data_IF_342182581498
#
_entry.id   IF_342182581498
#
_cell.length_a   1.000
_cell.length_b   1.000
_cell.length_c   1.000
_cell.angle_alpha   90.00
_cell.angle_beta   90.00
_cell.angle_gamma   90.00
#
_symmetry.space_group_name_H-M   'P 1'
#
loop_
_entity.id
_entity.type
_entity.pdbx_description
1 polymer ?
#
# COMPACT_ATOMS: atom_id res chain seq x y z
N UNK A 1 17.11 -4.93 14.25
CA UNK A 1 16.95 -6.08 13.41
C UNK A 1 16.07 -7.24 13.71
N UNK A 2 15.80 -7.60 14.75
CA UNK A 2 14.84 -8.60 15.73
C UNK A 2 13.79 -8.37 15.25
N UNK A 3 13.05 -7.14 16.09
CA UNK A 3 12.06 -6.65 15.97
C UNK A 3 11.19 -6.77 14.35
N UNK A 4 11.69 -6.25 13.35
CA UNK A 4 11.33 -6.17 11.85
C UNK A 4 11.11 -7.78 11.43
N UNK A 5 11.97 -8.96 12.21
CA UNK A 5 11.82 -10.09 11.40
C UNK A 5 10.44 -10.77 12.70
N UNK A 6 10.62 -10.27 13.78
CA UNK A 6 9.52 -10.77 14.32
C UNK A 6 8.04 -10.42 13.52
N UNK A 7 7.96 -9.26 13.22
CA UNK A 7 6.27 -8.42 12.66
C UNK A 7 6.60 -9.01 10.99
N UNK A 8 7.81 -9.50 10.89
CA UNK A 8 7.36 -10.15 9.14
C UNK A 8 7.29 -11.73 9.38
N UNK A 9 7.15 -11.90 10.55
CA UNK A 9 7.41 -13.16 10.90
C UNK A 9 5.71 -14.07 11.21
N UNK A 10 5.11 -12.93 12.05
CA UNK A 10 3.67 -12.68 12.26
C UNK A 10 2.64 -12.52 11.02
N UNK A 11 3.60 -11.94 9.79
CA UNK A 11 2.46 -11.61 8.64
C UNK A 11 3.08 -12.85 7.61
N UNK A 12 3.84 -13.87 7.99
CA UNK A 12 3.85 -14.79 7.28
C UNK A 12 5.03 -14.63 5.93
N UNK A 13 5.75 -13.07 5.89
CA UNK A 13 6.96 -12.45 5.42
C UNK A 13 7.75 -13.03 5.77
N UNK A 14 8.50 -13.85 4.20
CA UNK A 14 10.05 -14.34 4.16
C UNK A 14 10.87 -12.98 3.65
N UNK A 15 10.01 -12.68 2.80
CA UNK A 15 11.41 -11.66 1.88
C UNK A 15 11.33 -10.19 2.50
N UNK A 16 12.03 -10.32 3.81
CA UNK A 16 11.93 -9.09 4.59
C UNK A 16 13.06 -7.86 3.94
N UNK A 17 13.84 -8.31 3.42
CA UNK A 17 14.95 -7.24 2.85
C UNK A 17 14.45 -6.01 1.96
N UNK A 18 12.80 -6.07 1.71
CA UNK A 18 12.09 -5.22 0.86
C UNK A 18 11.02 -4.28 1.97
N UNK A 19 11.13 -4.55 3.05
CA UNK A 19 10.57 -4.05 3.96
C UNK A 19 11.68 -3.51 5.52
N UNK A 20 10.84 -1.76 5.85
CA UNK A 20 11.55 -1.72 6.97
C UNK A 20 10.80 -1.39 7.66
N UNK A 21 10.69 -0.46 8.75
CA UNK A 21 10.40 -0.09 10.35
C UNK A 21 10.58 1.93 9.98
N UNK A 22 9.81 2.07 9.67
CA UNK A 22 9.91 3.76 9.73
C UNK A 22 8.92 4.78 10.96
N UNK A 23 9.20 5.93 11.29
CA UNK A 23 8.64 6.26 12.19
C UNK A 23 8.21 7.63 11.48
N UNK A 24 6.49 8.09 11.35
CA UNK A 24 5.70 9.10 11.14
C UNK A 24 6.14 10.65 11.90
N UNK A 25 6.44 11.23 10.94
CA UNK A 25 7.17 12.70 11.59
C UNK A 25 6.82 13.81 10.84
N UNK A 26 5.69 14.63 11.01
CA UNK A 26 5.37 15.60 10.30
C UNK A 26 4.91 15.51 8.56
N UNK A 27 3.90 14.23 9.08
CA UNK A 27 3.61 13.55 7.87
C UNK A 27 4.23 12.93 6.90
N UNK A 28 5.33 13.03 7.18
CA UNK A 28 6.90 12.08 6.36
C UNK A 28 6.99 10.56 7.36
N UNK A 29 7.72 9.94 6.70
CA UNK A 29 8.08 8.39 6.66
C UNK A 29 9.57 8.75 6.96
N UNK A 30 10.07 8.54 8.59
CA UNK A 30 11.60 8.37 8.18
C UNK A 30 12.10 6.99 8.87
N UNK A 31 13.35 6.66 7.97
CA UNK A 31 13.18 5.16 8.26
C UNK A 31 14.47 4.97 9.12
N UNK A 32 14.32 3.94 10.04
CA UNK A 32 15.03 3.29 11.51
C UNK A 32 15.82 2.81 10.93
N UNK A 33 17.18 3.07 11.35
CA UNK A 33 18.31 1.99 11.78
C UNK A 33 17.94 0.82 12.65
N UNK A 34 17.91 0.08 11.87
CA UNK A 34 17.39 -1.37 12.71
C UNK A 34 18.93 -1.78 13.42
N UNK A 35 19.69 -1.12 13.03
CA UNK A 35 20.97 -1.55 13.80
C UNK A 35 21.18 -1.18 15.54
N UNK A 36 20.48 0.14 15.29
CA UNK A 36 20.21 1.22 16.49
C UNK A 36 19.25 0.54 17.45
N UNK A 37 19.53 1.29 18.82
CA UNK A 37 18.43 1.13 20.03
C UNK A 37 17.12 1.38 19.51
N UNK A 38 15.90 0.57 19.48
CA UNK A 38 14.80 1.21 19.23
C UNK A 38 14.33 2.31 20.03
N UNK A 39 14.81 2.42 21.29
CA UNK A 39 14.68 3.84 22.41
C UNK A 39 15.19 4.80 21.68
N UNK A 40 16.51 4.62 21.08
CA UNK A 40 16.84 6.05 20.52
C UNK A 40 16.12 6.96 19.82
N UNK A 41 14.64 6.21 18.76
CA UNK A 41 13.52 6.84 18.08
C UNK A 41 12.16 7.32 19.17
N UNK A 42 12.36 6.75 20.80
CA UNK A 42 11.41 7.00 21.55
C UNK A 42 11.19 8.50 21.57
N UNK A 43 9.92 8.98 21.72
CA UNK A 43 10.07 10.74 22.12
C UNK A 43 10.46 10.44 23.89
N UNK A 44 11.21 11.86 24.08
CA UNK A 44 12.22 12.04 25.46
C UNK A 44 11.77 12.23 25.90
N UNK A 45 9.86 12.52 26.45
CA UNK A 45 9.49 11.88 27.20
C UNK A 45 9.57 10.48 28.10
N UNK A 46 10.03 9.51 27.23
CA UNK A 46 9.89 8.40 27.49
C UNK A 46 11.32 7.80 28.07
N UNK A 47 12.19 8.78 27.49
CA UNK A 47 13.82 8.49 28.11
C UNK A 47 14.05 8.34 29.72
N UNK A 48 13.33 8.81 30.67
CA UNK A 48 13.25 8.43 31.84
C UNK A 48 13.00 7.06 32.71
N UNK A 49 11.87 6.78 32.92
CA UNK A 49 11.70 5.65 33.10
C UNK A 49 10.94 4.66 32.03
N UNK A 50 10.96 3.35 32.31
CA UNK A 50 10.07 2.47 31.44
C UNK A 50 8.70 2.51 32.45
N UNK A 51 7.79 3.76 31.99
CA UNK A 51 6.71 3.85 32.09
C UNK A 51 6.03 2.23 31.60
N UNK A 52 5.30 1.47 32.78
CA UNK A 52 4.57 0.18 32.36
C UNK A 52 3.27 1.10 31.77
N UNK A 53 2.93 2.18 31.60
CA UNK A 53 1.78 2.74 30.92
C UNK A 53 1.90 2.41 29.49
N UNK A 54 0.75 1.82 28.75
CA UNK A 54 1.01 1.77 27.53
C UNK A 54 0.84 2.95 26.42
N UNK A 55 0.40 4.35 26.97
CA UNK A 55 0.33 5.50 26.81
C UNK A 55 1.29 6.23 26.19
N UNK A 56 2.90 5.21 26.99
CA UNK A 56 4.28 6.20 26.53
C UNK A 56 4.65 5.51 25.63
N UNK A 57 4.08 4.16 24.82
CA UNK A 57 4.78 3.96 23.60
C UNK A 57 4.73 5.07 22.33
N UNK A 58 5.74 4.47 21.48
CA UNK A 58 5.39 5.03 20.11
C UNK A 58 5.29 4.13 19.07
N UNK A 59 4.65 4.55 17.78
CA UNK A 59 4.22 4.03 16.60
C UNK A 59 4.94 3.89 15.23
N UNK A 60 5.58 2.40 15.11
CA UNK A 60 6.23 2.32 14.25
C UNK A 60 5.50 1.81 13.07
N UNK A 61 6.05 1.99 11.89
CA UNK A 61 4.99 1.59 10.80
C UNK A 61 6.23 0.53 9.92
N UNK A 62 5.71 -0.92 9.99
CA UNK A 62 6.27 -1.60 8.81
C UNK A 62 5.66 -1.30 7.26
N UNK A 63 6.43 -1.10 6.47
CA UNK A 63 6.74 -0.56 5.21
C UNK A 63 7.34 -1.19 4.21
N UNK A 64 7.13 -1.25 2.88
CA UNK A 64 7.63 -1.05 2.02
C UNK A 64 9.11 -0.32 1.97
N UNK A 65 10.27 -0.86 2.25
CA UNK A 65 11.66 0.66 1.61
C UNK A 65 12.14 0.24 0.35
N UNK A 66 11.92 -0.56 -0.20
CA UNK A 66 12.56 -1.08 -1.76
C UNK A 66 12.19 -0.99 -3.02
N UNK A 67 11.71 -0.11 -3.25
CA UNK A 67 11.21 -0.51 -4.79
C UNK A 67 11.99 -1.22 -5.73
N UNK A 68 11.05 -2.88 -6.20
CA UNK A 68 12.03 -3.27 -7.67
C UNK A 68 11.59 -2.91 -8.90
N UNK A 69 12.47 -2.75 -9.35
CA UNK A 69 12.71 -2.79 -11.04
C UNK A 69 11.72 -3.90 -11.52
N UNK A 70 11.45 -5.05 -10.97
CA UNK A 70 10.85 -6.22 -11.05
C UNK A 70 10.22 -6.52 -10.27
N UNK A 71 8.94 -6.68 -10.46
CA UNK A 71 7.62 -7.50 -9.64
C UNK A 71 7.91 -8.91 -9.78
N UNK A 72 8.83 -9.64 -11.04
CA UNK A 72 9.60 -11.07 -11.20
C UNK A 72 10.27 -11.21 -9.51
N UNK A 73 10.89 -10.29 -9.18
CA UNK A 73 11.71 -10.44 -7.95
C UNK A 73 11.06 -10.84 -6.50
N UNK A 74 9.68 -10.81 -6.20
CA UNK A 74 8.98 -10.86 -5.32
C UNK A 74 7.97 -11.78 -4.97
N UNK A 75 8.59 -12.73 -4.97
CA UNK A 75 8.50 -14.63 -5.26
C UNK A 75 7.24 -15.04 -4.55
N UNK A 76 7.15 -14.51 -2.79
CA UNK A 76 5.82 -15.04 -2.29
C UNK A 76 4.66 -13.83 -2.49
N UNK A 77 3.49 -14.80 -2.31
CA UNK A 77 2.05 -14.11 -2.35
C UNK A 77 1.95 -13.16 -1.42
N UNK A 78 2.40 -13.50 -0.01
CA UNK A 78 2.02 -12.86 0.83
C UNK A 78 2.97 -11.49 1.07
N UNK A 79 4.58 -11.39 0.42
CA UNK A 79 5.17 -10.30 0.00
C UNK A 79 4.46 -9.32 -1.15
N UNK A 80 4.27 -10.01 -1.96
CA UNK A 80 3.40 -9.59 -2.87
C UNK A 80 1.62 -8.62 -2.35
N UNK A 81 1.55 -9.12 -1.82
CA UNK A 81 0.02 -8.75 -1.58
C UNK A 81 0.30 -7.07 -0.72
N UNK A 82 1.42 -7.51 0.46
CA UNK A 82 1.65 -5.97 1.39
C UNK A 82 2.37 -5.40 0.31
N UNK A 83 3.28 -5.38 -0.75
CA UNK A 83 3.98 -4.60 -1.54
C UNK A 83 2.91 -3.74 -2.65
N UNK A 84 2.13 -4.80 -2.53
CA UNK A 84 0.80 -3.96 -3.46
C UNK A 84 -0.38 -3.05 -2.57
N UNK A 85 -0.88 -3.61 -1.51
CA UNK A 85 -1.15 -2.65 -0.42
C UNK A 85 -0.85 -1.56 -0.14
N UNK A 86 0.62 -1.53 0.08
CA UNK A 86 1.11 -0.15 0.29
C UNK A 86 2.03 0.64 -0.97
N UNK A 87 1.76 0.09 -2.26
CA UNK A 87 1.74 1.01 -3.33
C UNK A 87 0.32 1.62 -3.28
N UNK A 88 -0.57 0.94 -3.06
CA UNK A 88 -2.15 1.87 -3.80
C UNK A 88 -2.47 2.54 -2.82
N UNK A 89 -1.49 2.46 -1.55
CA UNK A 89 -2.08 3.48 -0.35
C UNK A 89 -0.95 4.99 -1.00
N UNK A 90 0.31 4.76 -1.15
CA UNK A 90 1.03 5.38 -1.78
C UNK A 90 0.34 6.38 -3.01
N UNK A 91 -0.26 5.35 -4.09
CA UNK A 91 -0.70 6.17 -5.11
C UNK A 91 -2.19 6.82 -4.61
N UNK A 92 -3.14 6.53 -4.36
CA UNK A 92 -3.84 7.18 -3.44
C UNK A 92 -3.84 8.70 -2.42
N UNK A 93 -2.72 8.42 -2.40
CA UNK A 93 -1.97 9.77 -0.97
C UNK A 93 -1.02 10.45 -1.65
N UNK A 94 -1.18 10.33 -3.24
CA UNK A 94 -0.23 11.05 -3.90
C UNK A 94 1.44 11.14 -3.69
N UNK A 95 1.82 10.25 -2.60
CA UNK A 95 2.93 9.76 -3.00
C UNK A 95 4.11 9.54 -3.61
N UNK A 96 3.56 8.91 -4.90
CA UNK A 96 4.01 8.58 -6.12
C UNK A 96 2.98 9.39 -7.38
N UNK A 97 3.72 10.03 -8.02
CA UNK A 97 2.92 11.11 -9.08
C UNK A 97 2.63 10.02 -10.09
N UNK A 98 1.31 9.77 -10.64
CA UNK A 98 0.44 9.02 -12.14
C UNK A 98 -0.04 10.09 -12.71
N UNK A 99 -0.04 9.60 -13.89
CA UNK A 99 -1.10 10.60 -15.04
C UNK A 99 -2.27 9.58 -14.95
N UNK A 100 -3.39 10.58 -15.17
CA UNK A 100 -4.36 10.38 -14.93
C UNK A 100 -5.14 8.95 -15.56
N UNK A 101 -4.77 8.59 -16.72
CA UNK A 101 -4.44 7.63 -17.47
C UNK A 101 -4.12 6.24 -16.80
N UNK A 102 -3.10 6.83 -15.89
CA UNK A 102 -2.01 5.33 -15.67
C UNK A 102 -3.41 5.31 -13.82
N UNK A 103 -3.48 6.37 -13.17
CA UNK A 103 -4.15 6.08 -12.08
C UNK A 103 -5.91 5.67 -12.26
N UNK A 104 -6.46 5.46 -13.47
CA UNK A 104 -7.83 4.92 -14.30
C UNK A 104 -7.35 2.94 -14.22
N UNK A 105 -6.19 2.81 -15.05
CA UNK A 105 -5.81 1.82 -14.80
C UNK A 105 -5.63 1.04 -13.86
N UNK A 106 -4.68 1.52 -12.89
CA UNK A 106 -4.38 0.81 -11.73
C UNK A 106 -5.64 0.61 -10.80
N UNK A 107 -6.90 1.78 -10.64
CA UNK A 107 -7.87 1.32 -10.19
C UNK A 107 -8.42 0.37 -10.44
N UNK A 108 -8.10 0.15 -11.97
CA UNK A 108 -8.83 -0.96 -12.82
C UNK A 108 -8.35 -2.82 -12.12
N UNK A 109 -7.49 -2.72 -11.68
CA UNK A 109 -6.52 -3.49 -11.05
C UNK A 109 -6.88 -3.70 -9.79
N UNK A 110 -6.70 -2.73 -9.27
CA UNK A 110 -7.40 -2.80 -7.75
C UNK A 110 -8.55 -3.51 -7.54
N UNK A 111 -9.74 -2.88 -8.40
CA UNK A 111 -11.08 -3.61 -8.38
C UNK A 111 -11.02 -4.91 -8.54
N UNK A 112 -10.39 -5.56 -9.70
CA UNK A 112 -10.12 -6.86 -9.93
C UNK A 112 -8.99 -7.60 -8.65
N UNK A 113 -8.55 -6.86 -7.98
CA UNK A 113 -7.53 -7.42 -7.03
C UNK A 113 -8.36 -8.06 -5.62
N UNK A 114 -9.14 -6.98 -5.82
CA UNK A 114 -9.84 -6.41 -4.01
C UNK A 114 -11.48 -7.13 -4.41
N UNK A 115 -12.21 -7.86 -5.59
CA UNK A 115 -13.45 -8.19 -5.59
C UNK A 115 -13.38 -8.99 -7.06
N UNK A 116 -12.54 -9.08 -7.35
CA UNK A 116 -12.39 -10.29 -8.60
C UNK A 116 -13.13 -9.88 -9.41
N UNK A 117 -13.79 -10.75 -10.55
CA UNK A 117 -14.70 -10.54 -11.73
C UNK A 117 -15.77 -9.81 -11.55
N UNK A 118 -15.94 -8.54 -12.30
CA UNK A 118 -16.82 -7.61 -11.88
C UNK A 118 -18.59 -8.81 -11.92
N UNK A 119 -19.39 -8.23 -10.72
CA UNK A 119 -20.61 -8.41 -10.61
C UNK A 119 -21.49 -7.50 -11.16
N UNK A 120 -22.96 -7.70 -11.66
CA UNK A 120 -23.88 -6.43 -12.21
C UNK A 120 -24.43 -6.53 -10.43
N UNK A 121 -23.64 -5.67 -9.75
CA UNK A 121 -24.13 -4.84 -8.37
C UNK A 121 -25.64 -4.20 -8.75
N UNK A 122 -25.91 -3.85 -7.79
CA UNK A 122 -27.11 -2.90 -7.77
C UNK A 122 -26.95 -1.84 -6.30
N UNK A 123 -25.99 -0.43 -7.28
CA UNK A 123 -25.71 0.45 -6.18
C UNK A 123 -23.90 0.52 -6.04
N UNK A 124 -23.46 1.29 -5.73
CA UNK A 124 -21.88 1.95 -5.65
C UNK A 124 -21.23 0.30 -5.13
N UNK A 125 -20.69 -0.36 -5.66
CA UNK A 125 -20.15 -1.36 -5.24
C UNK A 125 -18.80 -1.03 -4.87
N UNK A 126 -18.21 -0.01 -5.19
CA UNK A 126 -16.88 0.51 -4.37
C UNK A 126 -16.40 2.36 -3.92
N UNK A 127 -15.90 2.34 -3.50
CA UNK A 127 -15.82 4.24 -3.29
C UNK A 127 -14.16 4.89 -3.68
N UNK A 128 -14.77 5.90 -4.53
CA UNK A 128 -13.35 6.30 -5.05
C UNK A 128 -12.23 6.64 -4.97
N UNK A 129 -12.26 6.71 -3.45
CA UNK A 129 -11.56 7.75 -2.40
C UNK A 129 -10.84 6.92 -1.97
N UNK A 130 -10.80 5.73 -2.15
CA UNK A 130 -10.29 4.28 -1.35
C UNK A 130 -9.34 3.86 -3.39
N UNK A 131 -10.06 4.45 -3.87
CA UNK A 131 -9.10 3.68 -5.43
C UNK A 131 -8.50 5.29 -6.09
N UNK A 132 -8.77 6.47 -5.99
CA UNK A 132 -8.31 7.41 -6.80
C UNK A 132 -7.74 8.09 -6.19
N UNK A 133 -6.24 8.90 -6.45
CA UNK A 133 -6.03 10.36 -5.68
C UNK A 133 -7.06 11.39 -5.75
N UNK A 134 -6.65 12.16 -4.69
CA UNK A 134 -7.72 13.28 -4.71
C UNK A 134 -8.35 14.40 -5.96
N UNK A 135 -6.97 14.36 -6.45
CA UNK A 135 -7.11 15.07 -7.41
C UNK A 135 -7.15 14.65 -8.91
N UNK A 136 -7.94 13.65 -8.98
CA UNK A 136 -8.53 12.68 -10.24
C UNK A 136 -10.24 12.67 -9.99
N UNK A 137 -10.25 12.75 -8.42
CA UNK A 137 -11.51 13.20 -7.81
C UNK A 137 -12.33 14.37 -8.61
N UNK A 138 -11.63 15.31 -7.75
CA UNK A 138 -11.47 16.73 -7.88
C UNK A 138 -11.57 16.93 -9.82
N UNK A 139 -10.65 16.30 -10.23
CA UNK A 139 -10.57 16.75 -12.06
C UNK A 139 -12.00 15.74 -12.48
N UNK A 140 -12.60 14.65 -12.42
CA UNK A 140 -13.66 13.68 -13.16
C UNK A 140 -15.04 13.92 -12.51
N UNK A 141 -14.92 14.15 -11.10
CA UNK A 141 -16.15 13.85 -10.58
C UNK A 141 -16.25 12.58 -10.10
N UNK A 142 -16.71 12.29 -8.80
CA UNK A 142 -17.33 10.95 -8.62
C UNK A 142 -17.90 9.96 -9.32
N UNK A 143 -19.17 10.96 -9.27
CA UNK A 143 -20.10 10.46 -10.14
C UNK A 143 -19.34 10.05 -11.75
N UNK A 144 -18.85 10.59 -12.56
CA UNK A 144 -18.31 9.81 -13.48
C UNK A 144 -17.03 8.69 -13.18
N UNK A 145 -16.43 8.71 -12.28
CA UNK A 145 -15.60 7.54 -12.03
C UNK A 145 -16.68 6.25 -11.57
N UNK A 146 -17.48 6.85 -10.70
CA UNK A 146 -18.49 5.22 -10.33
C UNK A 146 -19.37 4.69 -11.61
N UNK A 147 -19.12 5.69 -12.71
CA UNK A 147 -20.37 4.92 -14.18
C UNK A 147 -19.07 4.80 -15.05
N UNK A 148 -17.85 4.89 -15.03
CA UNK A 148 -16.91 4.36 -16.32
C UNK A 148 -15.75 3.77 -15.40
N UNK A 149 -15.51 3.44 -14.29
CA UNK A 149 -14.65 2.28 -14.20
C UNK A 149 -14.89 1.65 -14.02
N UNK A 150 -17.03 0.79 -13.34
CA UNK A 150 -16.59 -0.29 -13.84
C UNK A 150 -16.97 -0.93 -15.54
N UNK A 151 -16.82 -0.16 -15.94
CA UNK A 151 -16.88 -0.75 -17.22
C UNK A 151 -15.57 -1.22 -17.71
N UNK A 152 -14.40 -0.50 -16.91
CA UNK A 152 -13.06 -0.57 -17.52
C UNK A 152 -12.54 -2.09 -16.56
N UNK A 153 -13.57 -2.37 -15.69
CA UNK A 153 -13.27 -3.40 -14.44
C UNK A 153 -13.76 -4.23 -15.25
N UNK A 154 -14.57 -4.43 -16.49
CA UNK A 154 -15.53 -5.62 -17.01
C UNK A 154 -14.47 -6.25 -17.73
N UNK A 155 -13.25 -5.38 -18.75
CA UNK A 155 -12.12 -5.48 -19.16
C UNK A 155 -11.29 -6.78 -18.96
N UNK A 156 -11.53 -7.12 -17.67
CA UNK A 156 -10.29 -7.71 -16.63
C UNK A 156 -11.27 -9.05 -16.53
N UNK A 157 -12.55 -9.49 -16.94
CA UNK A 157 -13.11 -10.35 -16.90
C UNK A 157 -12.36 -12.37 -17.24
N UNK A 158 -12.12 -13.01 -15.86
CA UNK A 158 -11.40 -14.05 -15.74
C UNK A 158 -9.95 -13.88 -15.19
N UNK A 159 -9.29 -12.42 -15.54
CA UNK A 159 -8.32 -12.21 -14.44
C UNK A 159 -8.11 -12.41 -13.02
N UNK A 160 -7.19 -13.70 -12.65
CA UNK A 160 -6.85 -13.87 -11.21
C UNK A 160 -7.17 -12.77 -10.35
N UNK A 161 -7.17 -12.38 -9.21
CA UNK A 161 -6.31 -11.43 -8.24
C UNK A 161 -5.01 -11.45 -7.98
N UNK A 162 -4.73 -12.36 -8.13
CA UNK A 162 -3.15 -12.47 -7.69
C UNK A 162 -2.82 -11.92 -9.17
N UNK A 163 -3.06 -12.33 -10.39
CA UNK A 163 -2.70 -11.40 -11.19
C UNK A 163 -3.18 -9.80 -12.00
N UNK A 164 -4.44 -10.02 -11.01
CA UNK A 164 -4.44 -8.13 -10.87
C UNK A 164 -3.44 -7.52 -10.22
N UNK A 165 -3.12 -7.71 -8.58
CA UNK A 165 -1.81 -7.34 -8.18
C UNK A 165 -0.61 -7.59 -8.71
N UNK A 166 -0.25 -8.27 -9.47
CA UNK A 166 1.14 -8.69 -10.06
C UNK A 166 1.21 -7.00 -11.04
N UNK A 167 -0.22 -6.75 -12.05
CA UNK A 167 0.14 -5.87 -12.93
C UNK A 167 0.01 -4.95 -12.28
N UNK A 168 -0.87 -4.27 -11.45
CA UNK A 168 -0.77 -3.66 -10.45
C UNK A 168 0.63 -2.81 -9.89
N UNK A 169 1.31 -3.96 -9.47
CA UNK A 169 2.56 -3.89 -9.14
C UNK A 169 3.61 -3.21 -10.12
N UNK A 170 3.84 -3.88 -11.52
CA UNK A 170 4.50 -3.88 -12.71
C UNK A 170 3.85 -2.52 -13.27
N UNK A 171 2.95 -2.26 -13.25
CA UNK A 171 2.56 -0.76 -14.20
C UNK A 171 2.92 0.57 -13.17
N UNK A 172 2.69 0.01 -11.75
CA UNK A 172 3.13 1.54 -10.59
C UNK A 172 4.71 1.81 -10.66
N UNK A 173 5.63 0.64 -11.21
CA UNK A 173 6.88 0.47 -11.49
C UNK A 173 7.67 1.25 -12.52
N UNK A 174 6.74 1.62 -13.45
CA UNK A 174 7.13 2.59 -14.64
C UNK A 174 7.24 3.36 -15.05
N UNK A 175 6.30 3.97 -13.91
CA UNK A 175 6.03 5.34 -13.97
C UNK A 175 6.32 6.47 -12.97
#
# INVERSE_FOLDING_TARGET
KDLLERIASSLSIRETYLFGLTQLRDGEHYLIDLNERISKYAPSKVKGEVSKDPSTGFILYFRVQFYTDSVTKIQEDTTRNQYYLQLKKNIVRCYISCTEELCFKLASYALQADFGDFTNCSGEYFDPEQYFPPWVIETRSRNFILRYLPNVHRDHLGMSRKKAKFLYIQVSCVS
#
